data_IF_372388152244
#
_entry.id   IF_372388152244
#
_cell.length_a   1.000
_cell.length_b   1.000
_cell.length_c   1.000
_cell.angle_alpha   90.00
_cell.angle_beta   90.00
_cell.angle_gamma   90.00
#
_symmetry.space_group_name_H-M   'P 1'
#
loop_
_entity.id
_entity.type
_entity.pdbx_description
1 polymer ?
#
# COMPACT_ATOMS: atom_id res chain seq x y z
N UNK A 1 -7.59 -69.64 -33.12
CA UNK A 1 -6.72 -68.61 -33.56
C UNK A 1 -6.16 -67.72 -32.21
N UNK A 2 -4.75 -68.63 -31.04
CA UNK A 2 -4.59 -68.34 -29.96
C UNK A 2 -3.51 -66.84 -30.02
N UNK A 3 -3.67 -66.02 -29.22
CA UNK A 3 -2.76 -65.06 -28.94
C UNK A 3 -1.93 -65.38 -28.28
N UNK A 4 -0.25 -64.66 -28.40
CA UNK A 4 0.84 -65.57 -27.77
C UNK A 4 0.73 -64.54 -26.10
N UNK A 5 1.02 -65.25 -25.55
CA UNK A 5 1.01 -64.94 -23.38
C UNK A 5 2.19 -64.73 -23.19
N UNK A 6 2.71 -63.67 -22.80
CA UNK A 6 3.70 -63.41 -21.26
C UNK A 6 4.63 -64.33 -21.58
N UNK A 7 6.25 -63.93 -21.66
CA UNK A 7 7.25 -63.92 -20.89
C UNK A 7 7.58 -63.24 -19.94
N UNK A 8 7.91 -63.54 -18.76
CA UNK A 8 8.29 -62.65 -17.65
C UNK A 8 9.91 -62.28 -17.73
N UNK A 9 9.77 -60.80 -17.42
CA UNK A 9 10.93 -60.54 -17.58
C UNK A 9 11.87 -61.09 -16.13
N UNK A 10 13.12 -61.09 -16.33
CA UNK A 10 13.81 -61.27 -15.19
C UNK A 10 14.10 -59.95 -14.89
N UNK A 11 14.07 -59.51 -14.07
CA UNK A 11 15.01 -58.64 -12.93
C UNK A 11 16.63 -59.00 -13.08
N UNK A 12 17.23 -58.43 -13.14
CA UNK A 12 18.24 -58.55 -13.43
C UNK A 12 18.88 -58.12 -11.54
N UNK A 13 19.70 -59.05 -10.77
CA UNK A 13 19.73 -57.96 -9.38
C UNK A 13 21.13 -57.00 -9.81
N UNK A 14 20.36 -55.97 -9.07
CA UNK A 14 21.06 -54.90 -9.13
C UNK A 14 22.66 -54.51 -8.08
N UNK A 15 23.95 -54.71 -9.11
CA UNK A 15 24.96 -55.14 -7.77
C UNK A 15 24.61 -53.40 -6.85
N UNK A 16 25.18 -54.07 -5.78
CA UNK A 16 25.20 -53.22 -4.57
C UNK A 16 26.14 -52.17 -4.68
N UNK A 17 27.21 -52.18 -5.41
CA UNK A 17 28.04 -50.74 -6.19
C UNK A 17 27.13 -49.63 -7.01
N UNK A 18 26.36 -49.96 -7.51
CA UNK A 18 25.17 -49.37 -8.37
C UNK A 18 24.66 -48.62 -7.58
N UNK A 19 24.08 -49.03 -6.54
CA UNK A 19 23.44 -47.64 -5.90
C UNK A 19 24.07 -47.39 -4.77
N UNK A 20 25.72 -47.72 -4.48
CA UNK A 20 26.37 -46.80 -3.87
C UNK A 20 26.87 -45.29 -4.14
N UNK A 21 26.86 -45.52 -5.63
CA UNK A 21 27.07 -44.63 -6.61
C UNK A 21 26.13 -43.57 -7.09
N UNK A 22 24.65 -44.43 -6.86
CA UNK A 22 23.30 -43.58 -7.06
C UNK A 22 23.02 -42.19 -5.93
N UNK A 23 23.30 -42.83 -4.62
CA UNK A 23 23.14 -42.37 -3.24
C UNK A 23 24.48 -41.62 -2.88
N UNK A 24 25.48 -41.52 -3.34
CA UNK A 24 26.76 -40.48 -3.41
C UNK A 24 26.14 -39.28 -4.34
N UNK A 25 26.00 -39.11 -5.53
CA UNK A 25 25.84 -38.53 -6.56
C UNK A 25 24.42 -37.43 -6.09
N UNK A 26 23.72 -38.00 -5.18
CA UNK A 26 22.28 -36.81 -4.83
C UNK A 26 22.52 -36.60 -3.78
N UNK A 27 23.58 -36.85 -3.09
CA UNK A 27 23.40 -36.42 -1.80
C UNK A 27 24.69 -34.98 -1.85
N UNK A 28 25.45 -35.25 -2.52
CA UNK A 28 26.84 -34.20 -2.93
C UNK A 28 26.11 -33.03 -3.74
N UNK A 29 24.94 -32.96 -4.07
CA UNK A 29 24.51 -31.69 -4.82
C UNK A 29 23.29 -30.89 -3.73
N UNK A 30 22.68 -31.44 -2.63
CA UNK A 30 22.20 -30.64 -1.70
C UNK A 30 22.81 -29.84 -0.85
N UNK A 31 24.44 -29.70 -0.47
CA UNK A 31 24.84 -28.54 -0.16
C UNK A 31 25.23 -27.28 -1.06
N UNK A 32 25.26 -27.28 -2.00
CA UNK A 32 25.26 -26.39 -2.88
C UNK A 32 24.04 -25.41 -3.25
N UNK A 33 23.18 -26.43 -3.41
CA UNK A 33 21.37 -25.73 -3.56
C UNK A 33 20.80 -24.72 -1.80
N UNK A 34 21.56 -24.69 -0.93
CA UNK A 34 21.23 -24.29 -0.01
C UNK A 34 22.16 -22.75 -0.07
N UNK A 35 23.11 -22.96 -0.55
CA UNK A 35 23.90 -21.75 -0.50
C UNK A 35 23.43 -20.72 -1.23
N UNK A 36 22.79 -21.17 -2.69
CA UNK A 36 21.90 -20.02 -3.38
C UNK A 36 20.91 -19.29 -2.89
N UNK A 37 19.97 -19.67 -2.00
CA UNK A 37 19.41 -18.97 -1.39
C UNK A 37 19.31 -17.97 -0.52
N UNK A 38 20.91 -18.00 -0.03
CA UNK A 38 21.30 -16.76 0.97
C UNK A 38 21.94 -15.71 0.09
N UNK A 39 21.89 -16.12 -1.26
CA UNK A 39 22.29 -14.51 -2.09
C UNK A 39 20.98 -13.18 -1.93
N UNK A 40 20.10 -13.72 -1.67
CA UNK A 40 18.85 -12.70 -1.73
C UNK A 40 18.23 -12.48 -0.05
N UNK A 41 19.00 -12.27 0.78
CA UNK A 41 18.38 -11.91 2.17
C UNK A 41 17.99 -10.63 1.86
N UNK A 42 16.70 -11.24 2.85
CA UNK A 42 15.96 -9.54 2.67
C UNK A 42 16.99 -8.77 3.79
N UNK A 43 16.18 -7.24 2.67
CA UNK A 43 16.83 -6.11 3.54
C UNK A 43 16.57 -5.84 5.19
N UNK A 44 17.76 -5.93 6.03
CA UNK A 44 17.40 -5.57 6.88
C UNK A 44 17.58 -4.03 7.55
N UNK A 45 16.73 -4.03 8.94
CA UNK A 45 16.90 -2.61 8.98
C UNK A 45 16.28 -1.58 8.69
N UNK A 46 16.39 -0.40 7.91
CA UNK A 46 15.50 0.84 7.39
C UNK A 46 15.23 0.40 6.17
N UNK A 47 16.24 -0.17 5.47
CA UNK A 47 15.93 -0.20 3.74
C UNK A 47 15.07 -1.82 3.60
N UNK A 48 14.68 -2.47 4.77
CA UNK A 48 13.84 -3.22 5.00
C UNK A 48 12.24 -2.61 4.48
N UNK A 49 12.46 -1.39 5.26
CA UNK A 49 10.81 -0.24 4.69
C UNK A 49 10.70 0.42 3.62
N UNK A 50 11.90 0.79 3.23
CA UNK A 50 12.06 1.41 1.99
C UNK A 50 11.68 0.90 0.75
N UNK A 51 12.37 -0.18 0.37
CA UNK A 51 12.36 -1.19 -0.73
C UNK A 51 11.51 -2.25 -0.65
N UNK A 52 11.01 -2.48 0.65
CA UNK A 52 9.74 -3.64 0.92
C UNK A 52 9.09 -3.70 -0.51
N UNK A 53 8.74 -5.35 -0.60
CA UNK A 53 8.11 -5.20 -1.91
C UNK A 53 6.71 -6.33 -1.18
N UNK A 54 6.95 -6.72 0.27
CA UNK A 54 5.61 -7.37 0.46
C UNK A 54 4.46 -6.30 1.11
N UNK A 55 3.38 -7.35 0.16
CA UNK A 55 2.10 -6.38 0.51
C UNK A 55 1.39 -6.20 2.63
N UNK A 56 2.09 -7.19 3.20
CA UNK A 56 2.36 -6.94 4.54
C UNK A 56 2.84 -5.57 5.35
N UNK A 57 4.06 -5.35 4.37
CA UNK A 57 5.21 -4.63 5.37
C UNK A 57 4.55 -2.73 4.84
N UNK A 58 4.17 -2.86 3.42
CA UNK A 58 3.28 -1.87 2.75
C UNK A 58 1.88 -1.23 3.19
N UNK A 59 1.38 -2.63 3.62
CA UNK A 59 0.07 -2.32 4.10
C UNK A 59 0.22 -1.76 5.74
N UNK A 60 1.38 -1.79 6.38
CA UNK A 60 1.92 -1.97 7.73
C UNK A 60 2.29 -0.26 7.45
N UNK A 61 2.79 0.39 6.77
CA UNK A 61 3.35 1.95 6.14
C UNK A 61 2.05 2.61 5.97
N UNK A 62 1.04 2.02 5.64
CA UNK A 62 -0.12 2.68 4.59
C UNK A 62 -0.88 3.22 6.17
N UNK A 63 -0.79 1.99 7.19
CA UNK A 63 -1.57 2.35 8.45
C UNK A 63 -1.06 3.08 9.53
N UNK A 64 0.38 3.33 9.83
CA UNK A 64 1.03 4.10 10.58
C UNK A 64 1.49 5.49 9.82
N UNK A 65 0.75 6.11 8.52
CA UNK A 65 0.86 7.01 7.94
C UNK A 65 -0.66 7.86 8.45
N UNK A 66 -1.28 6.67 7.87
CA UNK A 66 -2.75 7.04 8.46
C UNK A 66 -3.02 7.27 9.49
N UNK A 67 -2.39 6.73 10.61
CA UNK A 67 -2.65 7.07 12.46
C UNK A 67 -1.82 8.16 12.59
N UNK A 68 -0.64 8.52 12.04
CA UNK A 68 -0.09 10.12 12.15
C UNK A 68 -1.08 10.70 11.70
N UNK A 69 -1.52 10.96 10.42
CA UNK A 69 -2.35 11.71 9.83
C UNK A 69 -3.62 12.15 10.41
N UNK A 70 -4.10 10.92 11.21
CA UNK A 70 -5.11 11.26 12.15
C UNK A 70 -4.98 11.89 12.96
N UNK A 71 -4.00 11.93 14.03
CA UNK A 71 -3.08 12.69 14.93
C UNK A 71 -2.92 13.91 14.58
N UNK A 72 -2.49 14.32 13.48
CA UNK A 72 -2.24 15.73 12.97
C UNK A 72 -3.54 16.35 12.62
N UNK A 73 -4.57 15.78 11.24
CA UNK A 73 -5.84 16.28 11.56
C UNK A 73 -6.93 16.46 12.95
N UNK A 74 -6.52 15.54 14.04
CA UNK A 74 -7.52 15.56 15.08
C UNK A 74 -6.83 16.84 15.83
N UNK A 75 -5.85 16.82 16.03
CA UNK A 75 -5.23 18.23 16.79
C UNK A 75 -5.87 19.51 15.69
N UNK A 76 -5.67 19.42 14.74
CA UNK A 76 -6.61 20.86 13.77
C UNK A 76 -7.98 21.15 13.89
N UNK A 77 -8.90 19.84 13.86
CA UNK A 77 -9.80 19.54 14.71
C UNK A 77 -10.23 20.22 16.30
N UNK A 78 -9.22 19.65 17.18
CA UNK A 78 -9.15 21.05 18.35
C UNK A 78 -9.40 21.94 18.04
N UNK A 79 -8.16 22.53 17.53
CA UNK A 79 -8.03 24.24 17.15
C UNK A 79 -9.15 24.61 16.51
N UNK A 80 -9.80 23.97 15.96
CA UNK A 80 -10.91 24.42 15.64
C UNK A 80 -12.75 24.41 16.59
N UNK A 81 -12.09 23.24 17.36
CA UNK A 81 -13.46 23.19 18.22
C UNK A 81 -13.45 24.18 19.10
N UNK A 82 -12.06 24.58 20.05
CA UNK A 82 -11.60 25.59 20.98
C UNK A 82 -11.69 26.72 20.74
N UNK A 83 -11.30 27.00 19.02
CA UNK A 83 -12.10 28.25 18.72
C UNK A 83 -13.79 29.00 18.80
N UNK A 84 -14.69 27.51 18.48
CA UNK A 84 -15.99 27.73 18.14
C UNK A 84 -16.49 27.41 19.97
N UNK A 85 -15.51 27.26 20.88
CA UNK A 85 -16.06 27.07 22.03
C UNK A 85 -17.20 28.19 22.53
N UNK A 86 -17.18 29.52 22.45
CA UNK A 86 -17.45 30.68 22.60
C UNK A 86 -17.68 31.46 21.26
N UNK A 87 -19.09 32.14 21.05
CA UNK A 87 -19.32 32.92 19.91
C UNK A 87 -18.41 34.55 20.00
N UNK A 88 -17.86 34.99 18.70
CA UNK A 88 -16.62 35.91 18.22
C UNK A 88 -15.18 35.20 17.75
N UNK A 89 -14.63 36.23 17.69
CA UNK A 89 -12.60 35.24 17.74
C UNK A 89 -12.50 35.42 18.97
N UNK A 90 -12.13 34.37 19.53
CA UNK A 90 -11.12 33.82 20.17
C UNK A 90 -9.69 33.39 20.49
N UNK A 91 -9.46 32.62 19.84
CA UNK A 91 -8.07 31.93 19.98
C UNK A 91 -7.10 32.29 18.45
N UNK A 92 -7.48 32.47 17.42
CA UNK A 92 -7.30 32.39 15.83
C UNK A 92 -7.75 33.14 15.27
N UNK A 93 -6.67 33.29 14.17
CA UNK A 93 -7.54 35.10 13.46
C UNK A 93 -8.48 33.99 11.94
N UNK A 94 -9.17 34.65 11.41
CA UNK A 94 -10.45 34.21 10.51
C UNK A 94 -9.77 33.12 9.43
N UNK A 95 -8.50 34.21 9.00
CA UNK A 95 -7.83 33.05 7.65
C UNK A 95 -7.47 32.26 8.08
N UNK A 96 -6.59 31.98 9.78
CA UNK A 96 -6.13 30.56 9.51
C UNK A 96 -7.03 29.57 10.64
N UNK A 97 -8.24 30.07 10.93
CA UNK A 97 -9.38 29.53 11.02
C UNK A 97 -9.59 28.66 9.65
N UNK A 98 -9.97 29.41 8.69
CA UNK A 98 -10.21 28.92 7.44
C UNK A 98 -9.18 27.55 7.04
N UNK A 99 -7.83 28.15 7.12
CA UNK A 99 -6.67 27.23 6.59
C UNK A 99 -7.02 25.93 7.28
N UNK A 100 -7.18 26.01 8.93
CA UNK A 100 -7.16 25.18 9.93
C UNK A 100 -8.45 23.87 9.22
N UNK A 101 -9.26 24.38 8.54
CA UNK A 101 -10.27 23.86 8.28
C UNK A 101 -10.27 23.40 6.94
N UNK A 102 -10.02 23.81 5.60
CA UNK A 102 -9.60 23.41 4.55
C UNK A 102 -8.63 22.17 4.82
N UNK A 103 -7.42 22.60 5.27
CA UNK A 103 -6.60 21.65 5.37
C UNK A 103 -6.61 20.41 6.15
N UNK A 104 -7.12 20.11 7.62
CA UNK A 104 -8.12 19.35 8.57
C UNK A 104 -8.75 18.35 7.31
N UNK A 105 -9.74 19.13 6.50
CA UNK A 105 -10.85 18.08 5.80
C UNK A 105 -9.87 17.55 5.19
N UNK A 106 -8.72 17.61 4.40
CA UNK A 106 -7.88 16.86 3.14
C UNK A 106 -7.22 16.07 4.21
N UNK A 107 -6.59 16.51 5.33
CA UNK A 107 -5.97 15.30 5.62
C UNK A 107 -6.81 14.14 6.35
N UNK A 108 -7.86 14.43 6.69
CA UNK A 108 -8.80 13.12 7.51
C UNK A 108 -9.09 12.67 6.34
N UNK A 109 -9.56 13.34 4.98
CA UNK A 109 -10.12 11.91 4.12
C UNK A 109 -9.00 11.73 3.35
N UNK A 110 -7.83 12.63 2.37
CA UNK A 110 -7.04 11.84 1.78
C UNK A 110 -5.47 11.30 2.70
N UNK A 111 -5.54 11.41 3.85
CA UNK A 111 -3.93 11.33 4.40
C UNK A 111 -4.56 10.23 5.79
N UNK A 112 -5.77 10.18 6.37
CA UNK A 112 -6.39 8.97 7.75
C UNK A 112 -6.87 8.46 6.93
N UNK A 113 -8.25 8.26 6.35
CA UNK A 113 -9.25 7.75 5.49
C UNK A 113 -8.74 6.93 4.57
N UNK A 114 -8.72 7.43 3.73
CA UNK A 114 -7.78 6.86 2.32
C UNK A 114 -6.91 5.77 2.70
N UNK A 115 -5.93 6.05 3.45
CA UNK A 115 -4.70 5.42 3.37
C UNK A 115 -4.65 4.21 4.61
N UNK A 116 -5.65 4.36 5.28
CA UNK A 116 -6.23 3.47 5.96
C UNK A 116 -7.10 1.97 5.71
N UNK A 117 -7.98 2.44 4.99
CA UNK A 117 -8.16 1.36 3.96
C UNK A 117 -7.46 0.87 2.97
N UNK A 118 -6.81 1.57 2.47
CA UNK A 118 -5.84 0.91 1.50
C UNK A 118 -4.56 0.11 2.45
N UNK A 119 -4.49 0.50 3.32
CA UNK A 119 -3.22 -0.50 4.66
C UNK A 119 -3.99 -1.83 4.67
N UNK A 120 -5.09 -1.86 5.13
CA UNK A 120 -6.47 -2.98 5.20
C UNK A 120 -6.33 -3.63 3.79
N UNK A 121 -6.54 -3.23 2.56
CA UNK A 121 -6.56 -3.40 1.50
C UNK A 121 -5.52 -4.63 1.31
N UNK A 122 -4.08 -4.33 1.60
CA UNK A 122 -2.88 -4.10 0.89
C UNK A 122 -2.83 -5.80 2.06
N UNK A 123 -2.82 -5.55 3.63
CA UNK A 123 -3.14 -6.60 4.11
C UNK A 123 -3.56 -7.76 3.99
N UNK A 124 -5.22 -6.87 3.62
CA UNK A 124 -6.06 -8.53 4.27
C UNK A 124 -6.25 -9.12 2.66
N UNK A 125 -6.55 -8.51 1.38
CA UNK A 125 -6.91 -9.39 0.30
C UNK A 125 -6.45 -10.21 -0.11
N UNK A 126 -4.39 -9.93 -0.05
CA UNK A 126 -4.18 -11.01 -0.66
C UNK A 126 -4.42 -12.58 0.13
N UNK A 127 -4.58 -12.55 1.22
CA UNK A 127 -4.91 -13.48 2.61
C UNK A 127 -6.35 -13.89 1.99
N UNK A 128 -7.10 -13.08 1.79
CA UNK A 128 -8.63 -13.30 1.86
C UNK A 128 -8.68 -14.55 0.16
N UNK A 129 -7.89 -14.06 -0.93
CA UNK A 129 -8.13 -14.75 -1.69
C UNK A 129 -7.15 -15.86 -2.44
N UNK A 130 -6.00 -15.72 -1.39
CA UNK A 130 -4.90 -17.19 -1.27
C UNK A 130 -3.69 -16.45 -2.02
N UNK A 131 -3.93 -15.11 -1.98
CA UNK A 131 -2.87 -14.78 -2.97
C UNK A 131 -1.08 -15.27 -2.52
N UNK A 132 0.02 -14.99 -2.35
CA UNK A 132 1.22 -15.02 -1.90
C UNK A 132 1.58 -13.59 -1.89
N UNK A 133 0.80 -12.68 -2.59
CA UNK A 133 1.73 -11.55 -2.59
C UNK A 133 0.37 -10.80 -3.84
N UNK A 134 0.81 -9.15 -3.77
CA UNK A 134 -0.43 -8.34 -4.54
C UNK A 134 0.89 -8.51 -6.22
N UNK A 135 -0.17 -8.60 -7.05
CA UNK A 135 0.20 -8.19 -8.28
C UNK A 135 1.28 -7.65 -8.70
N UNK A 136 1.57 -6.63 -8.45
CA UNK A 136 2.46 -5.41 -8.83
C UNK A 136 3.02 -5.05 -7.76
N UNK A 137 4.04 -5.67 -7.02
CA UNK A 137 4.72 -5.38 -5.53
C UNK A 137 5.64 -4.31 -5.81
N UNK A 138 6.26 -3.37 -6.71
CA UNK A 138 7.02 -2.69 -7.17
C UNK A 138 6.12 -1.15 -7.23
N UNK A 139 5.10 -1.45 -7.73
CA UNK A 139 4.03 -0.56 -7.65
C UNK A 139 3.22 0.43 -6.92
N UNK A 140 3.19 -1.27 -6.13
CA UNK A 140 2.65 -1.20 -4.50
C UNK A 140 3.43 -0.38 -3.58
N UNK A 141 4.83 -0.69 -3.16
CA UNK A 141 6.21 0.45 -2.67
C UNK A 141 5.99 1.64 -3.36
N UNK A 142 5.88 1.98 -3.91
CA UNK A 142 5.84 3.63 -5.18
C UNK A 142 4.81 3.88 -4.79
N UNK A 143 3.44 3.46 -4.83
CA UNK A 143 2.23 4.09 -4.32
C UNK A 143 2.27 4.44 -3.28
N UNK A 144 2.73 4.33 -1.95
CA UNK A 144 3.00 4.56 -0.79
C UNK A 144 3.72 5.61 -0.47
N UNK A 145 5.15 5.72 -1.53
CA UNK A 145 6.02 6.71 -0.84
C UNK A 145 5.98 7.67 -1.51
N UNK A 146 5.42 8.00 -2.60
CA UNK A 146 4.89 9.01 -3.17
C UNK A 146 3.69 10.31 -2.00
N UNK A 147 2.95 9.15 -1.14
CA UNK A 147 1.99 10.02 -0.50
C UNK A 147 2.44 10.66 0.79
N UNK A 148 3.67 10.52 1.18
CA UNK A 148 4.19 11.52 2.31
C UNK A 148 4.57 12.69 1.45
N UNK A 149 5.12 12.78 0.16
CA UNK A 149 5.99 13.79 -0.51
C UNK A 149 4.48 14.63 -0.77
N UNK A 150 3.46 14.30 -1.57
CA UNK A 150 2.32 15.17 -1.87
C UNK A 150 1.74 15.80 -0.32
N UNK A 151 1.56 14.91 1.44
CA UNK A 151 1.06 15.72 2.23
C UNK A 151 2.00 16.78 2.69
N UNK A 152 3.75 15.95 2.37
CA UNK A 152 4.90 17.78 2.99
C UNK A 152 4.08 18.95 1.99
N UNK A 153 4.18 18.55 1.02
CA UNK A 153 3.83 19.89 0.09
C UNK A 153 2.85 20.37 0.13
N UNK A 154 1.66 19.58 0.80
CA UNK A 154 0.60 20.10 1.32
C UNK A 154 0.82 21.18 2.43
N UNK A 155 1.26 20.54 3.15
CA UNK A 155 1.74 21.28 5.02
C UNK A 155 2.45 22.29 4.28
N UNK A 156 3.67 22.32 3.40
CA UNK A 156 4.81 23.41 3.11
C UNK A 156 3.74 24.35 2.59
N UNK A 157 2.80 23.96 2.09
CA UNK A 157 1.82 25.61 1.49
C UNK A 157 1.79 26.33 2.90
N UNK A 158 1.07 26.15 4.12
CA UNK A 158 0.77 26.73 4.89
C UNK A 158 2.08 27.85 5.25
N UNK A 159 2.95 27.21 4.80
CA UNK A 159 4.04 28.38 5.81
C UNK A 159 4.44 29.00 4.17
N UNK A 160 3.58 29.38 3.16
CA UNK A 160 4.12 30.35 1.97
C UNK A 160 3.44 31.73 2.45
N UNK A 161 4.16 32.83 1.45
CA UNK A 161 3.66 34.33 1.21
C UNK A 161 2.37 34.21 1.22
N UNK A 162 1.08 34.36 2.31
CA UNK A 162 -0.34 34.57 1.93
C UNK A 162 -0.90 33.71 2.99
N UNK A 163 -0.42 32.25 3.24
CA UNK A 163 -0.68 31.07 3.65
C UNK A 163 -1.11 30.24 2.88
N UNK A 164 -1.69 28.91 3.78
CA UNK A 164 -2.20 28.18 3.02
C UNK A 164 -3.99 28.28 2.43
N UNK A 165 -3.83 27.32 2.05
CA UNK A 165 -5.45 27.35 1.32
C UNK A 165 -6.76 27.17 2.05
N UNK A 166 -7.84 28.24 2.02
CA UNK A 166 -8.49 28.65 2.86
C UNK A 166 -9.84 28.55 2.67
N UNK A 167 -10.22 28.19 1.44
CA UNK A 167 -11.37 28.07 0.70
C UNK A 167 -12.04 26.51 0.87
N UNK A 168 -11.82 26.00 1.87
CA UNK A 168 -12.61 24.69 2.08
C UNK A 168 -11.99 23.42 0.79
N UNK A 169 -12.21 22.30 1.50
CA UNK A 169 -11.83 21.27 0.71
C UNK A 169 -12.02 21.01 -0.44
N UNK A 170 -13.56 21.11 -0.99
CA UNK A 170 -14.42 20.83 -2.22
C UNK A 170 -14.01 21.87 -3.09
N UNK A 171 -13.33 23.08 -3.13
CA UNK A 171 -12.46 23.89 -4.06
C UNK A 171 -13.08 24.50 -4.81
N UNK A 172 -14.43 24.72 -4.33
CA UNK A 172 -14.87 26.24 -5.77
C UNK A 172 -14.91 27.05 -5.51
N UNK A 173 -15.17 27.26 -7.01
CA UNK A 173 -14.87 28.80 -7.65
C UNK A 173 -15.79 29.47 -7.30
N UNK A 174 -16.25 31.08 -6.71
CA UNK A 174 -14.77 31.94 -7.20
C UNK A 174 -14.09 31.93 -6.18
N UNK A 175 -14.66 31.20 -4.93
CA UNK A 175 -13.47 31.73 -3.83
C UNK A 175 -12.12 30.68 -3.78
N UNK A 176 -11.70 29.70 -4.94
CA UNK A 176 -10.85 28.97 -4.61
C UNK A 176 -9.87 29.46 -6.23
N UNK A 177 -10.27 30.43 -6.96
CA UNK A 177 -9.74 30.96 -8.07
C UNK A 177 -9.42 31.88 -7.75
N UNK A 178 -10.52 33.28 -7.49
CA UNK A 178 -9.96 34.89 -7.56
C UNK A 178 -9.52 34.64 -6.01
N UNK A 179 -10.35 34.65 -5.01
CA UNK A 179 -10.10 35.26 -3.69
C UNK A 179 -9.02 34.05 -3.07
N UNK A 180 -8.38 32.86 -3.94
CA UNK A 180 -7.78 32.18 -2.99
C UNK A 180 -5.94 32.42 -2.91
N UNK A 181 -5.21 32.02 -1.92
CA UNK A 181 -3.77 32.49 -1.41
C UNK A 181 -2.94 31.74 -3.17
N UNK A 182 -1.86 32.32 -2.77
CA UNK A 182 -0.31 31.68 -4.25
C UNK A 182 -0.49 30.21 -3.51
N UNK A 183 -0.55 30.33 -2.70
CA UNK A 183 -0.23 28.46 -2.25
C UNK A 183 -1.20 27.55 -3.03
N UNK A 184 -2.51 27.60 -3.59
CA UNK A 184 -3.25 27.16 -4.29
C UNK A 184 -2.83 26.72 -5.61
N UNK A 185 -1.66 26.45 -5.98
CA UNK A 185 -0.79 25.64 -6.75
C UNK A 185 -0.21 24.65 -5.73
N UNK A 186 0.10 24.76 -5.16
CA UNK A 186 0.95 23.87 -4.36
C UNK A 186 -0.19 22.53 -3.81
N UNK A 187 -1.72 23.25 -3.61
CA UNK A 187 -2.33 22.49 -3.10
C UNK A 187 -3.18 21.91 -3.81
N UNK A 188 -3.27 22.52 -5.71
CA UNK A 188 -3.59 21.61 -6.53
C UNK A 188 -2.71 20.64 -6.57
N UNK A 189 -1.48 20.62 -6.61
CA UNK A 189 -0.34 20.02 -7.44
C UNK A 189 -0.39 18.33 -5.71
N UNK A 190 -0.47 18.85 -4.45
CA UNK A 190 -0.34 18.30 -3.85
C UNK A 190 -1.44 17.03 -3.87
N UNK A 191 -2.65 17.77 -4.29
CA UNK A 191 -4.26 16.14 -4.29
C UNK A 191 -3.79 16.11 -5.67
N UNK A 192 -3.11 16.37 -6.72
CA UNK A 192 -2.71 15.42 -7.71
C UNK A 192 -1.54 14.41 -7.85
N UNK A 193 -0.90 14.28 -7.02
CA UNK A 193 -0.09 13.48 -6.38
C UNK A 193 -0.47 12.50 -5.37
N UNK A 194 -1.24 13.05 -5.02
CA UNK A 194 -2.30 12.10 -3.83
C UNK A 194 -3.10 10.96 -4.86
N UNK A 195 -3.68 11.51 -5.75
CA UNK A 195 -4.48 10.86 -7.16
C UNK A 195 -3.78 9.94 -7.79
N UNK A 196 -2.51 10.11 -8.11
CA UNK A 196 -1.60 9.02 -8.84
C UNK A 196 -1.34 8.24 -7.89
N UNK A 197 -1.46 8.28 -6.74
CA UNK A 197 -0.81 7.18 -5.04
C UNK A 197 -2.07 6.07 -5.64
N UNK A 198 -3.19 7.27 -5.56
CA UNK A 198 -4.40 6.41 -5.40
C UNK A 198 -5.16 5.45 -6.20
N UNK A 199 -4.56 5.89 -7.73
CA UNK A 199 -4.61 5.25 -8.94
C UNK A 199 -3.67 4.06 -9.05
N UNK A 200 -2.35 4.24 -8.79
CA UNK A 200 -1.46 2.88 -8.68
C UNK A 200 -2.26 1.87 -7.81
N UNK A 201 -2.17 2.26 -6.70
CA UNK A 201 -3.10 1.33 -5.38
C UNK A 201 -3.91 0.80 -5.80
N UNK A 202 -5.21 1.08 -6.80
CA UNK A 202 -6.54 0.51 -7.09
C UNK A 202 -6.78 0.02 -8.26
N UNK A 203 -4.92 -0.06 -9.15
CA UNK A 203 -4.79 -0.76 -10.18
C UNK A 203 -4.31 -2.01 -9.76
N UNK A 204 -3.42 -1.66 -8.92
CA UNK A 204 -3.31 -3.01 -8.22
C UNK A 204 -3.78 -3.89 -7.63
N UNK A 205 -4.89 -3.48 -6.67
CA UNK A 205 -6.00 -4.31 -5.68
C UNK A 205 -6.87 -4.84 -6.67
N UNK A 206 -7.39 -4.45 -8.22
CA UNK A 206 -8.07 -4.72 -9.33
C UNK A 206 -7.67 -5.89 -9.66
N UNK A 207 -5.71 -5.71 -10.24
CA UNK A 207 -5.31 -6.84 -11.22
C UNK A 207 -4.91 -7.68 -9.89
N UNK A 208 -4.32 -7.75 -8.33
CA UNK A 208 -4.32 -8.87 -8.04
C UNK A 208 -5.66 -10.12 -7.51
N UNK A 209 -6.86 -9.23 -7.68
CA UNK A 209 -8.29 -9.47 -7.28
C UNK A 209 -8.65 -10.81 -8.67
N UNK A 210 -8.22 -9.84 -9.51
CA UNK A 210 -8.25 -10.48 -11.08
C UNK A 210 -7.39 -12.25 -10.85
N UNK A 211 -6.48 -11.47 -11.20
CA UNK A 211 -5.28 -12.52 -11.78
C UNK A 211 -5.06 -13.85 -10.79
N UNK A 212 -4.56 -13.30 -9.46
CA UNK A 212 -4.13 -14.08 -8.48
C UNK A 212 -4.55 -14.77 -7.79
N UNK A 213 -6.74 -15.44 -7.32
CA UNK A 213 -7.09 -15.97 -6.86
C UNK A 213 -6.44 -17.37 -6.84
N UNK A 214 -7.01 -18.06 -5.68
CA UNK A 214 -6.80 -19.64 -5.41
C UNK A 214 -7.39 -20.33 -6.36
N UNK A 215 -6.66 -21.63 -7.03
CA UNK A 215 -7.60 -22.29 -7.78
C UNK A 215 -9.49 -22.83 -6.69
N UNK A 216 -10.16 -22.78 -7.44
CA UNK A 216 -11.55 -22.74 -7.41
C UNK A 216 -12.02 -21.87 -6.50
N UNK A 217 -11.71 -20.63 -6.33
CA UNK A 217 -12.18 -19.53 -5.57
C UNK A 217 -12.49 -18.92 -6.88
N UNK A 218 -14.25 -18.82 -7.40
CA UNK A 218 -14.99 -18.33 -8.15
C UNK A 218 -15.30 -16.93 -7.58
N UNK A 219 -16.31 -16.04 -8.56
CA UNK A 219 -16.47 -14.38 -8.10
C UNK A 219 -17.13 -14.39 -6.96
N UNK A 220 -18.32 -15.34 -6.90
CA UNK A 220 -19.14 -15.59 -5.41
C UNK A 220 -18.58 -16.25 -4.73
N UNK A 221 -17.55 -16.65 -4.91
CA UNK A 221 -17.04 -17.05 -3.33
C UNK A 221 -15.48 -16.14 -2.57
N UNK A 222 -15.74 -14.97 -3.44
CA UNK A 222 -14.87 -14.08 -2.68
C UNK A 222 -15.78 -13.37 -1.57
N UNK A 223 -15.14 -13.10 -0.52
CA UNK A 223 -15.44 -12.33 0.87
C UNK A 223 -15.90 -11.38 0.77
N UNK A 224 -16.67 -10.74 1.52
CA UNK A 224 -17.77 -9.59 1.22
C UNK A 224 -16.90 -8.28 1.24
N UNK A 225 -15.82 -8.37 2.22
CA UNK A 225 -15.08 -6.80 2.02
C UNK A 225 -13.98 -6.87 0.75
N UNK A 226 -13.95 -8.44 0.05
CA UNK A 226 -13.15 -7.97 -1.50
C UNK A 226 -13.98 -7.65 -2.53
N UNK A 227 -15.22 -7.20 -2.28
CA UNK A 227 -16.26 -7.03 -2.82
C UNK A 227 -16.72 -5.56 -2.97
N UNK A 228 -16.33 -4.78 -1.76
CA UNK A 228 -16.60 -3.45 -1.01
C UNK A 228 -15.34 -2.48 -1.69
#
# INVERSE_FOLDING_TARGET
MSSPIDKPVKSAPADEQTLSHVSEGVLGDTDTIIDDHDSHAAPKGWARWLYSTNHKDIGTLYLWFSFAMFLTGGAMAMVIRAELFQPGLQLVEPDFFNQMTTVHGLIMVFGAVMPAFTGLANWMIPMMIGAPDMALPRMNNLSFWILPFAFLILIGSLFTEGGGPNFGWTFYAPLSTTYGPDSTALFVFSVHIMGISSIMGAINVIVTIVNMRAPGMTWFKLPMFVWT
#
